data_IF_887802705527
#
_entry.id   IF_887802705527
#
_cell.length_a   1.000
_cell.length_b   1.000
_cell.length_c   1.000
_cell.angle_alpha   90.00
_cell.angle_beta   90.00
_cell.angle_gamma   90.00
#
_symmetry.space_group_name_H-M   'P 1'
#
loop_
_entity.id
_entity.type
_entity.pdbx_description
1 polymer ?
#
# COMPACT_ATOMS: atom_id res chain seq x y z
N UNK A 1 9.66 15.41 -14.74
CA UNK A 1 8.72 15.21 -13.92
C UNK A 1 7.15 14.41 -14.24
N UNK A 2 6.10 15.37 -14.45
CA UNK A 2 4.85 15.15 -15.03
C UNK A 2 4.59 14.53 -15.54
N UNK A 3 4.99 14.94 -17.21
CA UNK A 3 5.55 14.44 -18.27
C UNK A 3 5.35 12.86 -18.41
N UNK A 4 6.57 12.48 -17.50
CA UNK A 4 6.84 11.33 -17.50
C UNK A 4 5.76 9.96 -17.00
N UNK A 5 5.44 10.69 -15.89
CA UNK A 5 4.08 9.96 -15.01
C UNK A 5 3.07 10.04 -15.91
N UNK A 6 2.35 11.10 -16.65
CA UNK A 6 1.42 10.88 -17.27
C UNK A 6 1.53 9.80 -18.69
N UNK A 7 2.07 9.88 -18.98
CA UNK A 7 2.66 9.02 -20.51
C UNK A 7 2.78 7.42 -19.50
N UNK A 8 3.03 7.37 -18.40
CA UNK A 8 3.36 6.07 -17.70
C UNK A 8 1.99 5.61 -17.35
N UNK A 9 1.31 6.62 -16.35
CA UNK A 9 0.08 6.05 -16.39
C UNK A 9 -1.06 6.03 -17.70
N UNK A 10 -0.83 6.85 -18.84
CA UNK A 10 -1.75 6.25 -19.67
C UNK A 10 -1.45 4.86 -20.20
N UNK A 11 -0.22 4.65 -20.31
CA UNK A 11 0.53 3.07 -20.72
C UNK A 11 -0.24 2.55 -19.86
N UNK A 12 -0.12 2.37 -18.58
CA UNK A 12 -0.99 1.22 -17.94
C UNK A 12 -1.92 1.32 -17.69
N UNK A 13 -2.72 2.34 -17.98
CA UNK A 13 -4.44 2.14 -18.16
C UNK A 13 -5.07 1.70 -19.41
N UNK A 14 -4.16 2.10 -20.57
CA UNK A 14 -4.53 1.85 -21.69
C UNK A 14 -4.03 -0.20 -22.44
N UNK A 15 -3.26 -0.11 -21.32
CA UNK A 15 -2.64 -1.39 -21.91
C UNK A 15 -2.80 -2.46 -20.88
N UNK A 16 -2.99 -2.59 -19.58
CA UNK A 16 -3.86 -3.64 -18.49
C UNK A 16 -5.13 -3.29 -18.26
N UNK A 17 -5.97 -4.33 -18.38
CA UNK A 17 -7.23 -4.84 -18.11
C UNK A 17 -7.41 -4.78 -16.82
N UNK A 18 -8.19 -3.39 -16.08
CA UNK A 18 -8.10 -3.36 -14.89
C UNK A 18 -9.04 -3.76 -14.01
N UNK A 19 -9.30 -4.51 -12.96
CA UNK A 19 -10.25 -5.08 -12.33
C UNK A 19 -10.72 -4.80 -10.95
N UNK A 20 -11.22 -4.55 -10.06
CA UNK A 20 -11.27 -3.80 -9.19
C UNK A 20 -12.17 -4.55 -8.52
N UNK A 21 -11.55 -4.86 -6.88
CA UNK A 21 -12.13 -5.75 -6.12
C UNK A 21 -12.02 -4.56 -4.64
N UNK A 22 -13.07 -4.89 -3.64
CA UNK A 22 -13.05 -3.48 -2.65
C UNK A 22 -13.58 -4.65 -1.59
N UNK A 23 -13.01 -4.33 -0.55
CA UNK A 23 -13.18 -4.61 1.01
C UNK A 23 -13.85 -3.86 1.84
N UNK A 24 -14.34 -4.14 3.50
CA UNK A 24 -14.91 -3.21 4.47
C UNK A 24 -14.09 -3.87 5.35
N UNK A 25 -12.55 -3.70 5.95
CA UNK A 25 -12.00 -4.01 6.87
C UNK A 25 -12.05 -3.57 8.63
N UNK A 26 -12.78 -4.33 9.16
CA UNK A 26 -12.02 -4.22 10.76
C UNK A 26 -11.15 -3.65 11.20
N UNK A 27 -10.87 -2.61 11.80
CA UNK A 27 -9.46 -2.11 12.08
C UNK A 27 -9.60 -2.07 13.43
N UNK A 28 -10.48 -2.02 14.39
CA UNK A 28 -10.79 -1.77 16.04
C UNK A 28 -9.46 -2.08 16.33
N UNK A 29 -8.93 -3.43 16.19
CA UNK A 29 -8.07 -4.17 16.85
C UNK A 29 -6.52 -4.28 16.67
N UNK A 30 -6.65 -3.94 15.22
CA UNK A 30 -5.35 -3.24 14.80
C UNK A 30 -4.79 -1.79 15.64
N UNK A 31 -5.86 -1.14 15.62
CA UNK A 31 -5.78 0.23 16.43
C UNK A 31 -5.16 0.31 17.70
N UNK A 32 -6.23 -0.34 18.49
CA UNK A 32 -5.76 -1.17 19.91
C UNK A 32 -4.41 -1.90 20.19
N UNK A 33 -4.09 -2.53 19.08
CA UNK A 33 -2.43 -3.08 19.18
C UNK A 33 -1.74 -1.86 18.85
N UNK A 34 -1.62 -1.31 17.92
CA UNK A 34 -0.58 -0.05 17.93
C UNK A 34 -0.88 0.87 18.74
N UNK A 35 -1.95 1.03 19.56
CA UNK A 35 -1.84 1.70 20.75
C UNK A 35 -0.71 1.21 21.97
N UNK A 36 -1.18 0.06 22.20
CA UNK A 36 -0.09 -0.74 23.12
C UNK A 36 1.17 -0.52 22.94
N UNK A 37 1.75 -1.15 21.68
CA UNK A 37 3.18 -1.29 20.92
C UNK A 37 3.67 0.24 20.87
N UNK A 38 3.09 1.12 20.56
CA UNK A 38 3.56 2.81 20.62
C UNK A 38 3.32 3.42 22.15
N UNK A 39 2.95 2.60 23.13
CA UNK A 39 2.99 2.89 24.66
C UNK A 39 4.20 2.19 24.94
N UNK A 40 4.71 1.18 24.86
CA UNK A 40 5.29 0.38 25.50
C UNK A 40 7.20 0.69 24.46
N UNK A 41 7.10 1.18 23.58
CA UNK A 41 7.95 1.51 22.76
C UNK A 41 9.05 2.34 23.01
N UNK A 42 9.11 3.29 24.18
CA UNK A 42 10.17 3.84 25.31
C UNK A 42 10.79 4.89 24.12
N UNK A 43 9.89 5.51 23.30
CA UNK A 43 10.76 6.47 22.11
C UNK A 43 11.15 5.72 20.66
N UNK A 44 11.51 4.45 20.58
CA UNK A 44 12.41 3.95 20.10
C UNK A 44 11.70 3.47 18.76
N UNK A 45 10.38 3.54 18.29
CA UNK A 45 9.56 3.83 17.20
C UNK A 45 8.08 4.60 17.56
N UNK A 46 7.94 4.65 16.35
CA UNK A 46 6.59 4.88 16.55
C UNK A 46 5.71 4.49 15.36
N UNK A 47 4.87 3.50 15.48
CA UNK A 47 3.80 2.83 14.44
C UNK A 47 3.01 3.70 13.65
N UNK A 48 2.85 3.70 12.30
CA UNK A 48 1.64 4.22 11.83
C UNK A 48 0.77 2.99 11.42
N UNK A 49 -0.82 3.01 11.13
CA UNK A 49 -1.44 2.16 10.07
C UNK A 49 -0.95 1.93 9.50
N UNK A 50 -0.66 2.24 8.26
CA UNK A 50 0.57 2.10 7.03
C UNK A 50 1.60 1.00 7.44
N UNK A 51 2.25 0.82 8.34
CA UNK A 51 3.31 0.44 9.23
C UNK A 51 2.77 -0.96 8.76
N UNK A 52 1.64 -1.59 9.35
CA UNK A 52 1.13 -2.79 9.30
C UNK A 52 0.27 -3.23 8.31
N UNK A 53 0.04 -2.18 7.31
CA UNK A 53 -0.97 -2.34 5.87
C UNK A 53 0.19 -3.04 5.27
N UNK A 54 1.89 -2.87 5.47
CA UNK A 54 2.83 -2.43 4.53
C UNK A 54 2.98 -4.41 4.78
N UNK A 55 3.26 -4.96 6.25
CA UNK A 55 3.55 -6.16 6.76
C UNK A 55 2.75 -6.47 5.90
N UNK A 56 1.46 -6.39 6.25
CA UNK A 56 -0.03 -7.87 5.77
C UNK A 56 0.16 -7.64 4.40
N UNK A 57 -0.17 -6.61 3.51
CA UNK A 57 0.37 -6.97 2.21
C UNK A 57 1.58 -7.78 1.82
N UNK A 58 2.80 -7.25 2.24
CA UNK A 58 3.82 -8.37 2.09
C UNK A 58 3.68 -9.50 2.38
N UNK A 59 3.02 -10.04 3.50
CA UNK A 59 2.58 -11.28 3.90
C UNK A 59 1.49 -11.94 2.97
N UNK A 60 0.49 -11.55 2.47
CA UNK A 60 -0.36 -11.81 1.68
C UNK A 60 0.79 -12.26 0.40
N UNK A 61 1.14 -11.02 -0.23
CA UNK A 61 1.99 -11.68 -1.78
C UNK A 61 2.63 -12.45 -1.52
N UNK A 62 3.01 -13.30 -0.16
CA UNK A 62 4.33 -14.51 -0.41
C UNK A 62 3.01 -15.31 -0.10
N UNK A 63 2.06 -15.60 0.21
CA UNK A 63 1.17 -16.40 0.14
C UNK A 63 0.49 -16.54 -0.55
N UNK A 64 0.19 -15.63 -1.57
CA UNK A 64 -0.74 -15.88 -3.25
C UNK A 64 -0.02 -15.20 -3.78
N UNK A 65 1.61 -15.85 -4.92
CA UNK A 65 2.62 -15.63 -5.15
C UNK A 65 1.73 -14.52 -7.04
N UNK A 66 0.92 -15.67 -6.98
CA UNK A 66 0.45 -14.98 -8.15
C UNK A 66 -0.31 -13.41 -8.63
N UNK A 67 -0.50 -13.10 -7.45
CA UNK A 67 -0.88 -11.70 -7.49
C UNK A 67 0.63 -10.88 -7.17
N UNK A 68 1.62 -11.33 -6.93
CA UNK A 68 2.63 -10.84 -7.07
C UNK A 68 4.45 -10.96 -8.34
N UNK A 69 3.10 -10.67 -9.04
CA UNK A 69 3.72 -11.05 -10.54
C UNK A 69 3.76 -9.91 -11.21
N UNK A 70 4.57 -9.92 -12.56
CA UNK A 70 4.50 -9.00 -13.67
C UNK A 70 4.30 -9.16 -15.13
N UNK A 71 3.48 -8.61 -16.03
CA UNK A 71 3.15 -8.89 -17.37
C UNK A 71 4.58 -8.89 -18.21
N UNK A 72 5.01 -9.17 -18.76
CA UNK A 72 6.10 -9.06 -19.40
C UNK A 72 5.61 -9.58 -20.95
N UNK A 73 4.73 -7.96 -22.06
CA UNK A 73 4.29 -8.36 -22.70
C UNK A 73 5.37 -8.71 -24.10
N UNK A 74 6.63 -8.29 -24.66
CA UNK A 74 7.65 -8.50 -25.70
C UNK A 74 7.91 -10.17 -25.24
N UNK A 75 7.84 -10.45 -23.70
CA UNK A 75 8.10 -12.11 -23.58
C UNK A 75 7.20 -12.82 -23.89
N UNK A 76 5.83 -12.48 -23.49
CA UNK A 76 4.42 -13.29 -23.49
C UNK A 76 4.40 -14.15 -22.16
N UNK A 77 5.38 -13.76 -21.65
CA UNK A 77 5.12 -14.51 -19.79
C UNK A 77 5.20 -13.74 -18.91
N UNK A 78 4.24 -14.48 -17.80
CA UNK A 78 3.95 -14.10 -16.50
C UNK A 78 5.57 -14.08 -15.45
N UNK A 79 5.83 -12.95 -15.05
CA UNK A 79 7.20 -12.61 -13.99
C UNK A 79 6.81 -12.87 -13.00
N UNK A 80 6.75 -14.21 -12.04
CA UNK A 80 6.26 -14.12 -10.45
C UNK A 80 7.60 -13.75 -9.60
N UNK A 81 7.33 -13.01 -8.71
CA UNK A 81 8.16 -12.31 -7.76
C UNK A 81 8.63 -13.12 -6.53
N UNK A 82 9.83 -13.58 -5.94
CA UNK A 82 9.88 -14.28 -4.59
C UNK A 82 10.26 -13.31 -3.51
N UNK A 83 10.31 -12.05 -3.74
CA UNK A 83 10.34 -11.19 -2.50
C UNK A 83 8.80 -9.89 -2.80
N UNK A 84 8.69 -9.81 -1.35
CA UNK A 84 7.45 -8.58 -1.37
C UNK A 84 7.92 -7.50 -1.59
N UNK A 85 8.08 -6.45 -2.71
CA UNK A 85 8.99 -5.10 -2.90
C UNK A 85 7.97 -4.08 -2.71
N UNK A 86 7.62 -3.50 -1.24
CA UNK A 86 6.31 -2.76 -1.30
C UNK A 86 6.77 -1.40 -1.53
N UNK A 87 6.25 -0.29 -3.19
CA UNK A 87 5.93 0.79 -3.35
C UNK A 87 5.05 1.81 -2.57
N UNK A 88 5.42 2.50 -1.60
CA UNK A 88 4.54 3.55 -0.89
C UNK A 88 4.34 4.77 -1.46
N UNK A 89 2.91 4.64 -1.89
CA UNK A 89 2.77 5.94 -2.42
C UNK A 89 2.70 7.62 -1.97
N UNK A 90 4.09 8.42 -1.58
CA UNK A 90 3.87 9.70 -1.22
C UNK A 90 4.16 10.93 -2.06
N UNK A 91 3.39 11.82 -1.05
CA UNK A 91 2.70 13.14 -2.21
C UNK A 91 4.25 14.17 -2.18
N UNK A 92 4.10 14.85 -2.69
CA UNK A 92 5.97 16.10 -2.63
C UNK A 92 5.23 16.63 -3.77
N UNK A 93 6.21 18.35 -3.39
CA UNK A 93 5.70 19.53 -3.96
C UNK A 93 5.57 19.41 -5.57
N UNK A 94 6.25 18.61 -6.24
CA UNK A 94 6.67 18.01 -7.58
C UNK A 94 6.04 17.23 -8.36
N UNK A 95 5.28 16.24 -7.48
CA UNK A 95 4.55 15.07 -7.79
C UNK A 95 3.95 14.30 -6.80
N UNK A 96 4.24 12.74 -7.37
CA UNK A 96 4.01 11.64 -6.75
C UNK A 96 5.19 10.73 -6.92
N UNK A 97 5.50 10.23 -5.53
CA UNK A 97 7.26 9.43 -5.67
C UNK A 97 6.45 8.15 -5.29
N UNK A 98 7.06 7.23 -5.22
CA UNK A 98 6.86 5.53 -5.00
C UNK A 98 7.86 4.92 -4.02
N UNK A 99 8.70 5.44 -3.38
CA UNK A 99 9.68 4.66 -2.35
C UNK A 99 9.18 3.34 -1.99
N UNK A 100 10.53 2.47 -1.89
CA UNK A 100 10.41 1.08 -1.90
C UNK A 100 10.62 0.92 -0.78
N UNK A 101 9.59 -0.55 -0.24
CA UNK A 101 10.39 -0.91 1.18
C UNK A 101 10.64 -2.19 0.34
N UNK A 102 12.07 -2.80 0.51
CA UNK A 102 12.64 -3.18 0.06
C UNK A 102 12.45 -5.35 0.70
N UNK A 103 11.76 -6.12 0.34
CA UNK A 103 11.69 -7.67 1.56
C UNK A 103 11.04 -7.48 2.28
N UNK A 104 9.73 -6.36 2.34
CA UNK A 104 8.84 -6.15 3.24
C UNK A 104 8.19 -7.25 4.36
N UNK A 105 8.19 -8.32 3.45
CA UNK A 105 7.38 -9.36 4.33
C UNK A 105 8.62 -10.44 5.58
N UNK A 106 10.05 -9.52 5.12
CA UNK A 106 10.80 -10.65 5.71
C UNK A 106 11.27 -9.06 7.19
N UNK A 107 10.86 -8.12 7.43
CA UNK A 107 10.83 -7.24 8.01
C UNK A 107 10.18 -6.90 8.99
N UNK A 108 10.33 -6.51 10.42
CA UNK A 108 9.58 -6.23 11.72
C UNK A 108 8.84 -4.96 11.39
N UNK A 109 7.78 -4.59 11.86
CA UNK A 109 7.33 -3.71 11.76
C UNK A 109 7.88 -2.11 12.34
N UNK A 110 8.65 -2.68 13.33
CA UNK A 110 10.27 -1.08 13.60
C UNK A 110 10.27 -0.44 12.75
N UNK A 111 11.49 -1.71 12.08
CA UNK A 111 12.29 -1.92 11.03
C UNK A 111 11.45 -1.00 9.48
N UNK A 112 10.47 -1.47 9.03
CA UNK A 112 9.70 -0.77 8.59
C UNK A 112 9.21 0.52 8.35
N UNK A 113 8.55 1.18 9.65
CA UNK A 113 8.24 2.39 10.21
C UNK A 113 9.66 2.72 9.79
N UNK A 114 10.73 2.46 10.64
CA UNK A 114 11.51 2.70 10.16
C UNK A 114 12.17 3.40 9.03
N UNK A 115 11.83 2.74 7.82
CA UNK A 115 12.35 2.78 6.33
C UNK A 115 11.57 3.62 5.67
N UNK A 116 10.61 3.37 6.13
CA UNK A 116 9.25 4.25 5.53
C UNK A 116 9.76 5.83 5.93
N UNK A 117 9.65 6.30 7.22
CA UNK A 117 10.05 7.97 7.28
C UNK A 117 10.99 8.23 6.70
N UNK A 118 12.66 7.45 6.71
CA UNK A 118 13.53 7.66 5.86
C UNK A 118 13.00 8.22 4.69
N UNK A 119 12.42 7.13 3.71
CA UNK A 119 12.33 7.15 2.12
C UNK A 119 11.69 8.50 1.86
N UNK A 120 10.75 8.42 2.96
CA UNK A 120 9.01 9.61 3.12
C UNK A 120 10.04 10.74 3.06
N UNK A 121 10.53 11.08 4.06
CA UNK A 121 11.80 12.30 4.16
C UNK A 121 12.44 12.67 2.88
N UNK A 122 13.35 11.66 2.21
CA UNK A 122 14.06 11.81 1.40
C UNK A 122 13.21 11.89 -0.06
N UNK A 123 11.95 11.18 -0.27
CA UNK A 123 10.81 11.82 -1.08
C UNK A 123 10.66 13.19 -1.48
N UNK A 124 10.25 13.89 -0.10
CA UNK A 124 10.15 15.41 0.06
C UNK A 124 10.85 16.22 -0.23
N UNK A 125 12.31 16.11 0.01
CA UNK A 125 13.43 16.66 -0.04
C UNK A 125 14.16 16.20 -1.56
N UNK A 126 13.43 15.49 -2.62
CA UNK A 126 14.12 15.28 -3.82
C UNK A 126 15.58 14.60 -3.74
N UNK A 127 15.52 14.02 -2.71
CA UNK A 127 17.18 13.31 -2.37
C UNK A 127 16.24 11.69 -2.44
N UNK A 128 16.03 10.67 -3.42
CA UNK A 128 15.61 9.68 -3.62
C UNK A 128 16.47 9.20 -4.59
N UNK A 129 17.22 7.91 -4.23
CA UNK A 129 18.00 7.54 -5.27
C UNK A 129 17.36 6.81 -6.36
N UNK A 130 17.75 6.62 -7.60
CA UNK A 130 16.88 5.52 -8.37
C UNK A 130 16.51 3.77 -8.09
N UNK A 131 17.45 3.50 -7.24
CA UNK A 131 17.28 2.25 -7.02
C UNK A 131 15.62 2.52 -5.68
N UNK A 132 16.26 3.47 -5.27
CA UNK A 132 15.03 3.32 -3.84
C UNK A 132 13.56 3.78 -4.09
N UNK A 133 12.77 4.05 -5.71
CA UNK A 133 11.99 4.33 -6.53
C UNK A 133 11.92 3.58 -7.24
N UNK A 134 12.75 2.89 -8.12
CA UNK A 134 12.32 2.50 -9.59
C UNK A 134 12.50 0.42 -9.19
N UNK A 135 11.38 -0.07 -9.41
CA UNK A 135 10.91 -1.76 -9.28
C UNK A 135 9.61 -1.31 -8.32
N UNK A 136 10.20 -2.40 -7.28
CA UNK A 136 9.20 -2.84 -6.58
C UNK A 136 7.93 -3.82 -7.05
N UNK A 137 7.18 -4.42 -6.49
CA UNK A 137 6.49 -5.75 -7.21
C UNK A 137 5.17 -5.55 -7.06
N UNK A 138 4.47 -4.42 -6.00
CA UNK A 138 3.34 -4.17 -5.58
C UNK A 138 3.40 -2.64 -4.88
N UNK A 139 2.16 -2.06 -4.92
CA UNK A 139 1.82 -0.71 -4.53
C UNK A 139 1.15 -0.34 -3.68
N UNK A 140 1.07 0.35 -2.67
CA UNK A 140 0.46 1.23 -1.77
C UNK A 140 -0.47 2.48 -2.02
N UNK A 141 -1.12 2.88 -2.07
CA UNK A 141 -1.78 4.23 -2.59
C UNK A 141 -2.66 4.44 -0.98
N UNK A 142 -2.17 5.51 0.07
CA UNK A 142 -3.02 5.62 1.24
C UNK A 142 -3.41 6.91 1.27
N UNK A 143 -4.62 7.48 1.21
CA UNK A 143 -4.80 8.42 1.20
C UNK A 143 -6.34 8.70 2.59
N UNK A 144 -5.72 7.61 3.65
CA UNK A 144 -6.63 7.36 4.19
C UNK A 144 -6.19 8.91 5.41
N UNK A 145 -5.41 9.78 5.56
CA UNK A 145 -5.63 10.96 6.23
C UNK A 145 -6.51 11.77 6.21
N UNK A 146 -6.99 11.93 4.87
CA UNK A 146 -8.04 12.92 4.27
C UNK A 146 -9.26 12.18 4.67
N UNK A 147 -10.47 12.62 5.56
CA UNK A 147 -11.25 12.47 6.07
C UNK A 147 -12.47 12.22 5.18
N UNK A 148 -12.30 13.13 4.18
CA UNK A 148 -13.47 13.11 3.06
C UNK A 148 -13.17 12.03 1.81
N UNK A 149 -12.07 11.31 2.06
CA UNK A 149 -11.63 10.00 1.13
C UNK A 149 -12.00 8.85 1.68
N UNK A 150 -13.52 8.55 1.75
CA UNK A 150 -13.85 7.31 1.81
C UNK A 150 -13.25 5.72 1.47
N UNK A 151 -13.19 5.59 0.28
CA UNK A 151 -12.90 4.97 -0.67
C UNK A 151 -12.24 5.37 -2.08
N UNK A 152 -11.48 4.61 -2.82
CA UNK A 152 -11.29 5.23 -4.62
C UNK A 152 -10.39 4.17 -5.17
N UNK A 153 -10.15 4.01 -6.52
CA UNK A 153 -9.46 3.33 -7.37
C UNK A 153 -8.31 3.83 -7.36
N UNK A 154 -6.81 3.09 -7.65
CA UNK A 154 -5.72 3.68 -8.46
C UNK A 154 -5.30 3.30 -9.29
N UNK A 155 -4.93 3.81 -10.31
CA UNK A 155 -3.99 3.03 -11.50
C UNK A 155 -3.04 2.52 -10.94
N UNK A 156 -2.20 1.03 -11.56
CA UNK A 156 -1.60 0.22 -11.62
C UNK A 156 -0.08 0.53 -12.15
N UNK A 157 1.06 0.85 -11.09
CA UNK A 157 1.80 1.33 -11.55
C UNK A 157 3.09 0.26 -11.95
N UNK A 158 3.24 -0.08 -13.31
CA UNK A 158 3.70 -0.68 -13.96
C UNK A 158 5.43 -1.23 -13.90
N UNK A 159 5.78 -2.20 -14.21
CA UNK A 159 5.46 -3.92 -14.93
C UNK A 159 4.86 -4.30 -13.43
N UNK A 160 4.47 -3.47 -12.12
CA UNK A 160 3.22 -4.56 -11.04
C UNK A 160 1.86 -5.04 -11.70
N UNK A 161 1.19 -5.92 -11.50
CA UNK A 161 0.44 -6.18 -11.82
C UNK A 161 -0.96 -5.99 -10.47
N UNK A 162 -0.53 -4.74 -9.33
CA UNK A 162 -1.70 -5.27 -8.67
C UNK A 162 -1.39 -3.81 -7.70
N UNK A 163 -2.20 -2.56 -7.25
CA UNK A 163 -2.14 -2.01 -6.49
C UNK A 163 -3.08 -1.68 -5.14
N UNK A 164 -2.90 -1.46 -4.33
CA UNK A 164 -4.07 -1.09 -3.09
C UNK A 164 -4.32 0.46 -2.88
N UNK A 165 -5.21 0.84 -3.12
CA UNK A 165 -5.94 1.86 -2.53
C UNK A 165 -6.43 1.28 -1.00
N UNK A 166 -6.46 2.41 -0.13
CA UNK A 166 -6.60 2.71 1.48
C UNK A 166 -7.29 3.88 1.77
N UNK A 167 -8.65 3.97 1.92
CA UNK A 167 -9.62 5.16 2.38
C UNK A 167 -9.28 5.36 3.94
N UNK A 168 -10.11 5.96 4.43
CA UNK A 168 -9.94 6.55 6.06
C UNK A 168 -10.69 5.37 6.43
N UNK A 169 -10.46 6.12 7.57
CA UNK A 169 -11.08 4.97 9.06
C UNK A 169 -12.04 5.61 9.45
N UNK A 170 -13.40 4.84 9.32
CA UNK A 170 -14.66 5.64 10.38
C UNK A 170 -15.19 4.69 10.78
N UNK A 171 -15.76 5.07 11.97
CA UNK A 171 -16.86 4.56 12.90
C UNK A 171 -18.24 4.22 11.84
N UNK A 172 -18.17 2.72 12.28
CA UNK A 172 -19.54 2.45 11.46
C UNK A 172 -20.42 1.82 12.54
N UNK A 173 -21.59 1.89 12.85
CA UNK A 173 -22.55 0.75 13.68
C UNK A 173 -22.62 -0.90 13.08
N UNK A 174 -22.23 -1.63 13.94
CA UNK A 174 -22.61 -2.94 13.44
C UNK A 174 -22.87 -3.91 14.27
N UNK A 175 -23.98 -4.87 13.88
CA UNK A 175 -24.45 -5.71 14.49
C UNK A 175 -23.83 -6.74 15.44
N UNK A 176 -23.33 -6.78 17.33
CA UNK A 176 -22.68 -7.40 17.65
C UNK A 176 -23.03 -8.53 17.68
N UNK A 177 -22.12 -9.66 18.14
CA UNK A 177 -22.73 -11.15 18.65
C UNK A 177 -24.49 -11.78 19.51
N UNK A 178 -24.50 -10.52 20.32
CA UNK A 178 -25.54 -10.53 20.80
C UNK A 178 -27.02 -9.74 20.43
N UNK A 179 -26.47 -9.64 18.86
CA UNK A 179 -27.78 -8.88 18.23
C UNK A 179 -27.88 -7.26 18.50
N UNK A 180 -27.05 -6.75 19.59
CA UNK A 180 -26.69 -5.21 19.59
C UNK A 180 -26.44 -4.39 19.03
N UNK A 181 -26.05 -2.97 19.02
CA UNK A 181 -25.84 -2.27 18.23
C UNK A 181 -24.06 -2.11 19.03
N UNK A 182 -23.18 -2.33 18.24
CA UNK A 182 -21.57 -1.40 18.46
C UNK A 182 -21.07 -0.94 17.71
N UNK A 183 -19.81 -0.42 18.02
CA UNK A 183 -19.32 0.55 16.66
C UNK A 183 -18.41 0.21 16.10
N UNK A 184 -17.89 -0.16 15.14
CA UNK A 184 -16.88 -0.54 14.85
C UNK A 184 -15.76 0.53 13.96
N UNK A 185 -14.63 0.17 14.54
CA UNK A 185 -13.43 1.41 13.26
C UNK A 185 -13.36 0.58 12.16
N UNK A 186 -13.65 1.13 10.90
CA UNK A 186 -13.44 -0.02 9.35
C UNK A 186 -13.40 1.01 8.60
N UNK A 187 -12.61 1.03 7.25
CA UNK A 187 -11.57 1.03 6.53
C UNK A 187 -12.25 0.37 4.75
N UNK A 188 -12.43 1.19 4.01
CA UNK A 188 -12.60 0.62 2.76
C UNK A 188 -11.04 0.87 2.28
N UNK A 189 -10.52 -1.17 1.70
CA UNK A 189 -9.66 -0.93 0.57
C UNK A 189 -9.95 -1.68 -0.65
N UNK A 190 -9.31 -0.99 -1.55
CA UNK A 190 -9.90 -1.47 -2.99
C UNK A 190 -8.48 -1.75 -3.72
N UNK A 191 -8.02 -2.75 -4.66
CA UNK A 191 -7.26 -3.62 -4.81
C UNK A 191 -7.65 -3.29 -6.58
N UNK A 192 -6.78 -2.96 -7.19
CA UNK A 192 -6.72 -2.79 -8.61
C UNK A 192 -6.01 -4.05 -9.22
N UNK A 193 -6.49 -4.86 -10.27
CA UNK A 193 -5.27 -5.90 -10.44
C UNK A 193 -5.83 -6.20 -11.95
N UNK A 194 -4.66 -6.57 -12.52
CA UNK A 194 -3.75 -6.67 -14.11
C UNK A 194 -4.73 -8.27 -14.22
N UNK A 195 -5.68 -8.13 -15.04
CA UNK A 195 -6.39 -8.80 -15.48
C UNK A 195 -6.03 -9.88 -16.70
N UNK A 196 -4.67 -9.85 -16.72
CA UNK A 196 -3.90 -11.06 -17.93
C UNK A 196 -3.15 -11.55 -17.06
#
# INVERSE_FOLDING_TARGET
>A
MRKTIAARLKESKNGAPHYYVQSSISVSKLLKLRQSLNSTANGEYKLSVNDFLIKAVASALIKVPAVNSSWREAEGVIKQHSTADISVAVSTATGLMTPIVAAAHAKGLASISKEVKSLSGKARDGKLKPEEYQGGTFTISNLGMNSAVERFTAIINPPQSGILAVGTVKKVAVQGKDGQLEWDDQMVVSGSFDHR
#
